data_IF_683620421439
#
_entry.id   IF_683620421439
#
_cell.length_a   1.000
_cell.length_b   1.000
_cell.length_c   1.000
_cell.angle_alpha   90.00
_cell.angle_beta   90.00
_cell.angle_gamma   90.00
#
_symmetry.space_group_name_H-M   'P 1'
#
loop_
_entity.id
_entity.type
_entity.pdbx_description
1 polymer ?
#
# COMPACT_ATOMS: atom_id res chain seq x y z
N UNK A 1 -16.12 3.32 18.15
CA UNK A 1 -14.82 2.89 18.27
C UNK A 1 -14.17 4.37 17.68
N UNK A 2 -13.15 5.00 18.28
CA UNK A 2 -12.94 6.23 17.66
C UNK A 2 -11.88 5.63 16.75
N UNK A 3 -11.52 6.19 15.46
CA UNK A 3 -10.42 5.44 14.24
C UNK A 3 -9.77 6.92 14.80
N UNK A 4 -8.71 6.19 14.89
CA UNK A 4 -7.28 6.80 15.40
C UNK A 4 -6.57 7.31 14.00
N UNK A 5 -6.17 8.52 13.76
CA UNK A 5 -5.00 8.49 12.14
C UNK A 5 -3.52 7.83 12.71
N UNK A 6 -2.91 7.39 11.17
CA UNK A 6 -1.62 6.45 11.96
C UNK A 6 -0.67 7.29 10.81
N UNK A 7 0.71 7.36 11.16
CA UNK A 7 1.59 7.66 10.63
C UNK A 7 1.79 7.19 9.79
N UNK A 8 2.28 7.50 8.26
CA UNK A 8 2.85 6.38 7.39
C UNK A 8 4.37 6.59 6.88
N UNK A 9 5.18 5.45 6.66
CA UNK A 9 6.35 5.16 6.93
C UNK A 9 6.26 4.14 5.74
N UNK A 10 7.47 4.76 4.15
CA UNK A 10 7.33 3.36 3.46
C UNK A 10 9.07 2.83 3.73
N UNK A 11 8.57 1.31 3.62
CA UNK A 11 10.07 1.05 3.21
C UNK A 11 10.91 1.23 2.51
N UNK A 12 12.36 1.33 2.44
CA UNK A 12 12.99 2.28 1.28
C UNK A 12 12.45 1.18 -0.03
N UNK A 13 12.36 0.10 -0.08
CA UNK A 13 12.37 -0.95 -0.80
C UNK A 13 11.45 -0.72 -1.51
N UNK A 14 9.69 -0.25 -0.72
CA UNK A 14 8.45 0.30 -1.11
C UNK A 14 8.59 1.30 -1.97
N UNK A 15 9.48 2.04 -1.25
CA UNK A 15 9.64 3.87 -1.89
C UNK A 15 10.53 3.46 -3.51
N UNK A 16 11.47 2.55 -3.83
CA UNK A 16 11.74 2.59 -4.60
C UNK A 16 11.15 1.49 -5.91
N UNK A 17 10.44 0.84 -5.31
CA UNK A 17 9.46 0.17 -5.88
C UNK A 17 8.35 0.97 -6.66
N UNK A 18 7.89 1.89 -5.79
CA UNK A 18 6.90 2.81 -6.44
C UNK A 18 7.45 3.66 -7.20
N UNK A 19 8.92 4.74 -7.07
CA UNK A 19 9.22 5.34 -8.01
C UNK A 19 9.20 4.80 -9.32
N UNK A 20 9.94 3.14 -9.37
CA UNK A 20 10.04 2.28 -10.53
C UNK A 20 8.63 2.39 -11.41
N UNK A 21 7.67 1.93 -10.81
CA UNK A 21 6.54 1.91 -11.71
C UNK A 21 5.70 3.45 -11.70
N UNK A 22 5.80 4.51 -10.97
CA UNK A 22 6.21 5.61 -11.35
C UNK A 22 6.39 6.05 -12.43
N UNK A 23 7.71 5.57 -13.55
CA UNK A 23 7.97 6.16 -14.42
C UNK A 23 7.37 5.41 -15.73
N UNK A 24 6.43 4.44 -15.70
CA UNK A 24 5.23 4.06 -16.70
C UNK A 24 3.99 3.82 -16.23
N UNK A 25 4.07 4.00 -14.92
CA UNK A 25 2.26 3.82 -14.65
C UNK A 25 2.05 5.51 -12.94
N UNK A 26 2.06 6.28 -13.72
CA UNK A 26 2.38 7.70 -13.20
C UNK A 26 1.15 7.96 -12.28
N UNK A 27 0.21 7.49 -13.00
CA UNK A 27 -1.17 8.10 -12.39
C UNK A 27 -1.51 6.88 -11.40
N UNK A 28 -1.27 5.73 -11.99
CA UNK A 28 -1.17 4.29 -10.81
C UNK A 28 -0.27 4.22 -9.39
N UNK A 29 0.69 4.88 -9.84
CA UNK A 29 1.50 5.40 -8.28
C UNK A 29 1.47 6.38 -7.62
N UNK A 30 0.41 7.76 -8.07
CA UNK A 30 0.21 8.61 -7.81
C UNK A 30 -1.42 8.14 -6.65
N UNK A 31 -2.44 7.08 -7.23
CA UNK A 31 -3.43 7.08 -6.77
C UNK A 31 -2.74 6.29 -5.72
N UNK A 32 -2.05 5.05 -5.34
CA UNK A 32 -1.26 4.41 -4.63
C UNK A 32 -1.17 5.23 -3.51
N UNK A 33 0.09 6.47 -3.56
CA UNK A 33 0.72 7.05 -2.87
C UNK A 33 -0.75 7.64 -1.69
N UNK A 34 -1.85 8.46 -2.94
CA UNK A 34 -2.93 9.10 -2.55
C UNK A 34 -3.70 7.95 -1.10
N UNK A 35 -4.65 6.65 -1.66
CA UNK A 35 -4.56 5.91 -0.92
C UNK A 35 -3.83 6.00 0.21
N UNK A 36 -2.77 5.50 0.21
CA UNK A 36 -2.25 5.21 1.39
C UNK A 36 -1.97 6.18 2.46
N UNK A 37 -1.87 7.47 2.14
CA UNK A 37 -2.41 8.64 2.76
C UNK A 37 -3.22 8.84 3.18
N UNK A 38 -4.21 8.31 2.46
CA UNK A 38 -5.91 8.71 3.40
C UNK A 38 -6.19 8.04 4.08
N UNK A 39 -5.87 6.26 3.97
CA UNK A 39 -5.81 5.37 5.17
C UNK A 39 -4.73 6.14 6.29
N UNK A 40 -3.82 6.80 6.44
CA UNK A 40 -3.25 6.53 7.63
C UNK A 40 -3.91 8.32 7.83
N UNK A 41 -4.21 9.04 7.33
CA UNK A 41 -5.00 10.23 7.99
C UNK A 41 -6.38 10.04 8.46
N UNK A 42 -6.97 9.16 7.76
CA UNK A 42 -8.10 8.73 8.67
C UNK A 42 -8.72 7.77 9.15
N UNK A 43 -7.56 6.97 9.63
CA UNK A 43 -7.48 6.04 10.42
C UNK A 43 -8.26 4.56 10.07
N UNK A 44 -8.66 4.75 8.55
CA UNK A 44 -9.89 3.79 7.96
C UNK A 44 -8.84 2.83 7.04
N UNK A 45 -8.92 1.69 7.91
CA UNK A 45 -8.09 0.33 6.80
C UNK A 45 -8.97 -0.71 5.74
N UNK A 46 -8.30 -0.27 4.74
CA UNK A 46 -9.32 -0.83 3.80
C UNK A 46 -8.39 -2.31 3.43
N UNK A 47 -7.21 -2.56 3.62
CA UNK A 47 -6.14 -3.58 3.33
C UNK A 47 -6.98 -5.10 3.94
N UNK A 48 -6.60 -6.22 3.11
CA UNK A 48 -6.89 -7.36 3.94
C UNK A 48 -5.78 -8.27 4.30
N UNK A 49 -6.30 -8.77 5.21
CA UNK A 49 -5.14 -9.44 6.35
C UNK A 49 -4.37 -10.49 5.27
N UNK A 50 -3.26 -10.86 5.00
CA UNK A 50 -2.76 -12.46 4.72
C UNK A 50 -2.58 -13.26 5.36
N UNK A 51 -2.44 -14.72 5.08
CA UNK A 51 -1.98 -15.51 6.13
C UNK A 51 -0.77 -15.49 7.13
N UNK A 52 0.27 -13.94 6.64
CA UNK A 52 1.58 -13.66 7.07
C UNK A 52 1.15 -12.66 8.06
N UNK A 53 -0.01 -12.17 8.25
CA UNK A 53 0.02 -11.07 8.93
C UNK A 53 0.21 -9.46 8.16
N UNK A 54 0.98 -9.85 7.48
CA UNK A 54 0.68 -8.56 6.10
C UNK A 54 -1.11 -7.80 5.18
N UNK A 55 -1.05 -6.66 5.48
CA UNK A 55 -2.11 -6.44 5.12
C UNK A 55 -1.65 -6.02 3.79
N UNK A 56 -2.97 -6.23 2.84
CA UNK A 56 -2.60 -6.03 0.98
C UNK A 56 -3.89 -5.43 0.55
N UNK A 57 -3.29 -4.52 -0.27
CA UNK A 57 -4.83 -3.52 -1.01
C UNK A 57 -4.23 -2.69 -2.08
N UNK A 58 -5.41 -3.30 -3.25
CA UNK A 58 -5.05 -2.70 -4.67
C UNK A 58 -5.73 -0.99 -4.53
N UNK A 59 -5.52 -0.10 -4.72
CA UNK A 59 -5.83 1.22 -4.90
C UNK A 59 -6.22 1.25 -6.14
N UNK A 60 -5.86 0.63 -7.23
CA UNK A 60 -5.98 0.64 -8.62
C UNK A 60 -6.51 -0.75 -9.20
N UNK A 61 -6.53 -1.07 -10.24
CA UNK A 61 -6.42 -2.51 -10.87
C UNK A 61 -4.95 -2.64 -11.26
N UNK A 62 -4.16 -2.08 -11.15
CA UNK A 62 -2.65 -2.23 -11.52
C UNK A 62 -1.50 -1.64 -10.76
N UNK A 63 -1.86 -1.94 -9.51
CA UNK A 63 -0.71 -1.93 -8.79
C UNK A 63 -1.28 -2.50 -7.03
N UNK A 64 -0.67 -3.50 -6.77
CA UNK A 64 -0.84 -3.80 -5.41
C UNK A 64 0.12 -3.66 -4.31
N UNK A 65 -0.46 -2.88 -3.37
CA UNK A 65 0.40 -2.68 -2.10
C UNK A 65 0.44 -3.47 -0.73
N UNK A 66 1.30 -3.40 0.12
CA UNK A 66 1.49 -4.92 1.20
C UNK A 66 1.95 -3.62 2.72
N UNK A 67 1.37 -3.75 3.52
CA UNK A 67 2.01 -3.08 4.28
C UNK A 67 1.47 -3.56 5.66
N UNK A 68 2.00 -2.90 6.89
CA UNK A 68 1.79 -3.89 8.20
C UNK A 68 0.87 -2.08 8.83
N UNK A 69 0.07 -2.39 10.26
CA UNK A 69 -1.00 -1.57 10.69
C UNK A 69 -0.08 -2.70 12.31
N UNK A 70 0.15 -1.21 12.83
CA UNK A 70 0.35 -1.67 14.20
C UNK A 70 -0.17 -1.03 15.04
N UNK A 71 -1.40 -0.04 14.82
CA UNK A 71 -2.14 0.85 15.66
C UNK A 71 -1.57 2.08 15.37
N UNK A 72 -0.46 2.27 15.57
CA UNK A 72 -0.16 4.01 15.32
C UNK A 72 0.54 4.22 14.40
N UNK A 73 1.24 3.31 13.22
CA UNK A 73 1.68 3.64 12.20
C UNK A 73 1.29 2.72 10.79
N UNK A 74 1.23 3.12 9.41
CA UNK A 74 0.84 2.29 8.72
C UNK A 74 2.60 2.05 7.97
N UNK A 75 3.08 0.71 7.60
CA UNK A 75 4.27 0.90 7.35
C UNK A 75 4.19 -0.24 5.50
N UNK A 76 4.51 0.69 4.40
CA UNK A 76 4.50 0.24 3.63
C UNK A 76 5.36 -0.84 2.91
N UNK A 77 5.65 -1.91 2.71
CA UNK A 77 6.78 -3.29 2.57
C UNK A 77 7.00 -3.30 1.49
N UNK A 78 6.48 -3.32 0.39
CA UNK A 78 6.34 -3.77 -1.22
C UNK A 78 5.16 -3.02 -1.72
N UNK A 79 5.36 -2.58 -2.96
CA UNK A 79 4.97 -2.31 -4.15
C UNK A 79 4.78 -3.19 -5.41
N UNK A 80 3.66 -3.42 -5.58
CA UNK A 80 3.88 -4.89 -7.01
C UNK A 80 2.96 -4.11 -8.05
N UNK A 81 3.55 -4.41 -9.24
CA UNK A 81 2.52 -4.87 -10.60
C UNK A 81 1.67 -5.49 -10.02
N UNK A 82 0.20 -5.61 -9.78
CA UNK A 82 -0.91 -6.59 -10.27
C UNK A 82 -0.83 -7.50 -11.20
N UNK A 83 -0.36 -7.28 -12.40
CA UNK A 83 -0.46 -7.64 -13.58
C UNK A 83 0.54 -9.15 -13.04
N UNK A 84 1.42 -8.80 -12.13
CA UNK A 84 2.15 -9.85 -11.92
C UNK A 84 2.00 -10.83 -10.91
N UNK A 85 0.71 -10.73 -10.31
CA UNK A 85 0.09 -11.07 -8.96
C UNK A 85 -0.51 -12.22 -9.43
N UNK A 86 -1.50 -11.72 -10.86
CA UNK A 86 -2.56 -12.79 -11.89
C UNK A 86 -1.51 -13.86 -12.10
N UNK A 87 -0.43 -14.15 -12.51
CA UNK A 87 0.25 -14.98 -12.40
C UNK A 87 0.99 -16.02 -12.08
N UNK A 88 0.66 -15.68 -10.36
CA UNK A 88 1.24 -16.47 -9.32
C UNK A 88 0.25 -17.84 -9.15
N UNK A 89 0.65 -18.83 -8.89
CA UNK A 89 -0.27 -20.10 -8.89
C UNK A 89 -1.22 -19.71 -7.65
#
# INVERSE_FOLDING_TARGET
MTRQPRRLTWDPRALDALEQLAEYMPAAARDALDAMERMASTGFNYGRLTSKGILWYFPTPKLGLFYLDDGRTLIVVDVVDARRLRRLP
#
